data_IF_617077117361
#
_entry.id   IF_617077117361
#
_cell.length_a   1.000
_cell.length_b   1.000
_cell.length_c   1.000
_cell.angle_alpha   90.00
_cell.angle_beta   90.00
_cell.angle_gamma   90.00
#
_symmetry.space_group_name_H-M   'P 1'
#
loop_
_entity.id
_entity.type
_entity.pdbx_description
1 polymer ?
#
# COMPACT_ATOMS: atom_id res chain seq x y z
N UNK A 1 -21.59 -18.39 -4.32
CA UNK A 1 -21.18 -17.83 -5.51
C UNK A 1 -19.80 -18.37 -5.49
N UNK A 2 -18.90 -19.33 -5.70
CA UNK A 2 -17.75 -19.56 -5.63
C UNK A 2 -17.13 -19.48 -6.84
N UNK A 3 -16.56 -17.89 -5.91
CA UNK A 3 -15.56 -17.27 -6.60
C UNK A 3 -14.66 -18.52 -7.20
N UNK A 4 -14.65 -18.89 -8.46
CA UNK A 4 -13.09 -19.30 -8.89
C UNK A 4 -12.21 -18.43 -9.16
N UNK A 5 -11.20 -19.07 -8.49
CA UNK A 5 -10.03 -18.39 -8.26
C UNK A 5 -8.83 -18.55 -9.36
N UNK A 6 -9.03 -19.44 -10.50
CA UNK A 6 -8.59 -19.81 -11.49
C UNK A 6 -7.61 -18.75 -12.70
N UNK A 7 -8.33 -17.19 -12.56
CA UNK A 7 -8.02 -16.39 -13.29
C UNK A 7 -6.63 -16.24 -12.74
N UNK A 8 -5.87 -16.98 -12.33
CA UNK A 8 -4.58 -16.99 -11.97
C UNK A 8 -3.47 -16.23 -12.93
N UNK A 9 -3.74 -15.21 -13.32
CA UNK A 9 -2.65 -14.46 -14.46
C UNK A 9 -1.18 -14.99 -14.35
N UNK A 10 -0.63 -15.83 -15.38
CA UNK A 10 0.54 -16.17 -15.04
C UNK A 10 1.59 -14.74 -14.46
N UNK A 11 1.85 -14.38 -13.19
CA UNK A 11 2.53 -14.04 -13.14
C UNK A 11 4.19 -14.71 -12.62
N UNK A 12 5.49 -14.23 -13.51
CA UNK A 12 6.20 -14.69 -13.06
C UNK A 12 7.27 -15.52 -11.58
N UNK A 13 7.34 -16.71 -10.70
CA UNK A 13 7.06 -16.71 -10.08
C UNK A 13 7.95 -15.86 -9.09
N UNK A 14 8.76 -15.22 -9.26
CA UNK A 14 9.90 -13.92 -8.53
C UNK A 14 9.18 -12.63 -8.04
N UNK A 15 7.90 -12.22 -9.01
CA UNK A 15 6.91 -11.66 -9.12
C UNK A 15 5.79 -12.20 -7.46
N UNK A 16 5.60 -13.11 -7.82
CA UNK A 16 4.18 -14.01 -7.29
C UNK A 16 5.10 -14.10 -5.50
N UNK A 17 6.12 -14.00 -5.04
CA UNK A 17 7.37 -14.03 -4.27
C UNK A 17 7.37 -13.16 -3.59
N UNK A 18 7.91 -12.04 -4.06
CA UNK A 18 7.70 -10.47 -3.54
C UNK A 18 6.18 -10.19 -2.75
N UNK A 19 4.50 -10.58 -4.13
CA UNK A 19 3.90 -9.76 -3.39
C UNK A 19 3.62 -10.56 -2.48
N UNK A 20 3.73 -11.97 -2.34
CA UNK A 20 3.52 -12.25 -1.14
C UNK A 20 3.76 -11.89 0.13
N UNK A 21 5.15 -11.49 -0.33
CA UNK A 21 5.89 -11.14 1.37
C UNK A 21 5.44 -9.81 1.57
N UNK A 22 5.20 -8.68 0.43
CA UNK A 22 4.86 -7.75 0.68
C UNK A 22 3.33 -7.35 1.19
N UNK A 23 2.56 -8.27 1.10
CA UNK A 23 0.72 -8.66 1.63
C UNK A 23 0.87 -8.75 3.01
N UNK A 24 2.24 -10.05 3.59
CA UNK A 24 1.95 -10.14 5.04
C UNK A 24 2.50 -9.15 5.62
N UNK A 25 3.28 -8.29 5.08
CA UNK A 25 3.64 -6.90 5.80
C UNK A 25 2.63 -5.82 5.65
N UNK A 26 1.81 -5.88 4.86
CA UNK A 26 0.71 -5.17 4.90
C UNK A 26 -0.55 -5.44 5.91
N UNK A 27 -0.62 -6.62 5.59
CA UNK A 27 -1.31 -7.40 6.97
C UNK A 27 -1.02 -7.16 8.31
N UNK A 28 0.29 -7.30 8.65
CA UNK A 28 1.34 -6.94 9.82
C UNK A 28 0.91 -5.69 10.48
N UNK A 29 1.04 -4.76 9.36
CA UNK A 29 0.70 -3.08 9.68
C UNK A 29 -0.42 -2.97 10.13
N UNK A 30 -1.87 -3.32 9.46
CA UNK A 30 -3.16 -3.11 9.74
C UNK A 30 -3.60 -3.97 10.95
N UNK A 31 -2.50 -4.89 11.57
CA UNK A 31 -3.01 -5.39 12.57
C UNK A 31 -2.21 -4.74 13.78
N UNK A 32 -1.47 -4.59 14.01
CA UNK A 32 -0.22 -3.53 14.28
C UNK A 32 -1.11 -2.17 14.59
N UNK A 33 -2.20 -1.58 13.50
CA UNK A 33 -2.20 -0.34 13.95
C UNK A 33 -3.95 -0.42 14.52
N UNK A 34 -4.87 -2.10 14.19
CA UNK A 34 -5.55 -1.93 14.79
C UNK A 34 -5.50 -2.03 16.79
N UNK A 35 -4.10 -2.92 17.01
CA UNK A 35 -3.67 -3.18 18.40
C UNK A 35 -3.71 -1.51 19.03
N UNK A 36 -2.94 -1.05 18.09
CA UNK A 36 -2.67 0.47 18.35
C UNK A 36 -3.59 1.46 18.86
N UNK A 37 -4.66 1.66 17.90
CA UNK A 37 -6.08 2.04 17.86
C UNK A 37 -6.66 2.19 19.13
N UNK A 38 -6.75 0.90 19.55
CA UNK A 38 -7.12 0.37 20.92
C UNK A 38 -6.93 0.86 22.63
N UNK A 39 -5.68 0.64 22.17
CA UNK A 39 -4.67 1.68 22.84
C UNK A 39 -4.39 3.20 23.14
N UNK A 40 -5.19 4.04 22.35
CA UNK A 40 -5.45 5.34 22.12
C UNK A 40 -6.10 5.81 23.44
N UNK A 41 -5.69 6.78 24.20
CA UNK A 41 -5.86 7.24 25.65
C UNK A 41 -7.03 8.30 25.15
N UNK A 42 -7.31 8.73 24.30
CA UNK A 42 -8.14 9.93 23.92
C UNK A 42 -9.08 9.09 22.51
N UNK A 43 -10.36 8.72 23.15
CA UNK A 43 -11.76 8.86 22.20
C UNK A 43 -12.33 9.91 21.13
N UNK A 44 -11.62 10.91 21.79
CA UNK A 44 -12.51 12.24 20.95
C UNK A 44 -11.40 12.78 19.53
N UNK A 45 -9.92 12.02 19.31
CA UNK A 45 -9.48 12.21 18.18
C UNK A 45 -9.94 11.23 17.19
N UNK A 46 -10.05 12.03 16.43
CA UNK A 46 -10.87 11.16 14.85
C UNK A 46 -9.55 10.27 14.46
N UNK A 47 -8.37 10.56 15.00
CA UNK A 47 -7.26 9.88 14.28
C UNK A 47 -7.43 8.24 14.46
N UNK A 48 -7.63 7.52 15.54
CA UNK A 48 -7.91 6.10 15.28
C UNK A 48 -8.57 5.65 14.12
N UNK A 49 -9.98 5.91 13.45
CA UNK A 49 -10.23 5.79 12.51
C UNK A 49 -9.69 5.88 11.19
N UNK A 50 -8.78 7.23 11.25
CA UNK A 50 -8.29 7.72 9.96
C UNK A 50 -7.07 6.63 9.76
N UNK A 51 -6.21 6.29 11.04
CA UNK A 51 -5.32 4.96 11.07
C UNK A 51 -5.57 3.66 10.38
N UNK A 52 -7.09 3.55 10.90
CA UNK A 52 -7.62 2.30 10.38
C UNK A 52 -7.51 2.11 8.88
N UNK A 53 -8.57 3.48 8.54
CA UNK A 53 -8.74 3.42 7.07
C UNK A 53 -7.34 3.75 6.40
N UNK A 54 -6.13 4.00 6.48
CA UNK A 54 -4.87 4.43 5.92
C UNK A 54 -4.59 2.81 5.78
N UNK A 55 -4.23 1.96 7.29
CA UNK A 55 -4.20 0.49 6.78
C UNK A 55 -4.70 0.00 5.92
N UNK A 56 -6.34 -0.14 6.01
CA UNK A 56 -7.00 -0.58 4.96
C UNK A 56 -7.07 -0.56 3.51
N UNK A 57 -6.25 0.71 3.26
CA UNK A 57 -6.56 1.37 1.81
C UNK A 57 -5.19 0.80 1.43
N UNK A 58 -4.04 0.44 2.36
CA UNK A 58 -2.67 -0.16 1.93
C UNK A 58 -2.99 -1.71 1.53
N UNK A 59 -3.86 -2.08 2.02
CA UNK A 59 -4.08 -3.75 2.07
C UNK A 59 -5.30 -3.63 0.72
N UNK A 60 -6.33 -2.93 0.84
CA UNK A 60 -6.92 -3.42 -0.67
C UNK A 60 -6.76 -2.83 -1.94
N UNK A 61 -5.85 -2.13 -1.96
CA UNK A 61 -4.92 -1.75 -3.31
C UNK A 61 -3.66 -2.76 -2.91
N UNK A 62 -3.49 -2.70 -2.36
CA UNK A 62 -2.53 -4.17 -3.05
C UNK A 62 -2.95 -5.32 -3.30
N UNK A 63 -4.02 -5.83 -2.98
CA UNK A 63 -4.78 -6.79 -3.63
C UNK A 63 -5.38 -6.95 -4.53
N UNK A 64 -5.96 -5.57 -5.04
CA UNK A 64 -6.48 -4.72 -5.79
C UNK A 64 -5.57 -4.57 -7.20
N UNK A 65 -4.16 -4.53 -7.07
CA UNK A 65 -3.36 -4.52 -8.36
C UNK A 65 -3.02 -5.71 -9.00
N UNK A 66 -3.56 -7.07 -8.43
CA UNK A 66 -3.07 -7.59 -9.24
C UNK A 66 -4.22 -8.30 -10.52
N UNK A 67 -5.33 -6.97 -10.53
CA UNK A 67 -5.89 -7.31 -12.06
C UNK A 67 -5.44 -6.14 -12.67
N UNK A 68 -4.32 -6.34 -12.87
CA UNK A 68 -3.48 -4.62 -13.57
C UNK A 68 -2.35 -5.70 -13.97
N UNK A 69 -1.79 -5.14 -15.07
CA UNK A 69 -0.85 -5.45 -15.96
C UNK A 69 -0.29 -4.51 -16.61
N UNK A 70 -0.88 -3.83 -17.13
CA UNK A 70 -0.56 -2.54 -17.43
C UNK A 70 0.13 -1.26 -16.55
N UNK A 71 1.32 -0.61 -16.67
CA UNK A 71 2.29 -0.08 -15.95
C UNK A 71 1.49 0.79 -15.32
N UNK A 72 0.63 2.03 -16.08
CA UNK A 72 0.13 2.70 -15.16
C UNK A 72 -0.76 2.95 -14.02
N UNK A 73 -1.36 1.74 -14.40
CA UNK A 73 -2.54 1.25 -13.32
C UNK A 73 -1.96 0.88 -12.50
N UNK A 74 -0.95 -0.15 -12.69
CA UNK A 74 -0.05 -0.04 -11.43
C UNK A 74 0.55 0.39 -10.77
N UNK A 75 1.55 1.71 -11.25
CA UNK A 75 1.52 2.78 -10.45
C UNK A 75 0.57 3.55 -10.03
N UNK A 76 -0.44 3.81 -10.25
CA UNK A 76 -1.71 4.48 -9.57
C UNK A 76 -2.28 3.58 -8.12
N UNK A 77 -2.45 2.10 -8.60
CA UNK A 77 -2.11 1.39 -6.89
C UNK A 77 -1.11 1.66 -6.12
N UNK A 78 0.14 1.50 -6.74
CA UNK A 78 1.73 1.89 -6.23
C UNK A 78 1.19 3.28 -5.12
N UNK A 79 0.93 4.18 -6.14
CA UNK A 79 0.68 5.62 -5.28
C UNK A 79 -0.34 5.77 -4.38
N UNK A 80 -1.12 4.83 -4.56
CA UNK A 80 -2.41 4.84 -3.30
C UNK A 80 -2.14 4.23 -2.10
N UNK A 81 -1.22 3.08 -2.04
CA UNK A 81 -0.23 2.27 -0.92
C UNK A 81 0.57 3.06 -0.46
N UNK A 82 1.54 3.80 -1.10
CA UNK A 82 2.59 4.77 -0.64
C UNK A 82 1.67 6.31 0.19
N UNK A 83 0.77 6.71 -0.34
CA UNK A 83 0.18 7.78 0.41
C UNK A 83 -0.49 7.33 1.34
N UNK A 84 -1.08 6.41 1.58
CA UNK A 84 -1.95 5.69 2.78
C UNK A 84 -0.97 5.28 4.01
N UNK A 85 0.40 4.71 3.66
CA UNK A 85 1.24 4.13 4.52
C UNK A 85 1.99 5.94 4.88
N UNK A 86 2.19 6.74 4.53
CA UNK A 86 3.14 7.57 4.29
C UNK A 86 2.18 8.92 5.52
N UNK A 87 0.37 8.60 5.13
CA UNK A 87 -0.68 9.45 6.20
C UNK A 87 -0.64 8.40 7.63
N UNK A 88 -0.49 7.34 7.32
CA UNK A 88 0.21 6.73 8.70
C UNK A 88 0.78 6.59 9.86
N UNK A 89 2.11 6.29 9.31
CA UNK A 89 3.56 7.18 9.56
C UNK A 89 3.66 8.26 10.26
N UNK A 90 2.74 9.98 9.29
CA UNK A 90 2.50 10.87 10.18
C UNK A 90 1.95 10.70 11.20
N UNK A 91 0.45 10.37 11.32
CA UNK A 91 -0.51 10.02 12.26
C UNK A 91 0.26 9.04 13.80
N UNK A 92 1.22 8.45 13.40
CA UNK A 92 1.96 8.30 14.78
C UNK A 92 2.47 9.53 15.50
N UNK A 93 3.08 9.81 14.40
CA UNK A 93 3.99 11.05 15.05
C UNK A 93 2.88 12.13 15.41
N UNK A 94 2.12 12.42 15.42
CA UNK A 94 0.50 13.38 16.15
C UNK A 94 0.49 12.17 17.52
N UNK A 95 0.19 11.05 17.43
CA UNK A 95 -0.32 10.42 18.27
C UNK A 95 0.79 10.53 19.42
N UNK A 96 2.19 10.49 19.14
CA UNK A 96 3.47 10.73 19.98
C UNK A 96 3.86 12.21 20.86
N UNK A 97 3.46 12.97 20.12
CA UNK A 97 3.29 14.79 20.64
C UNK A 97 1.80 15.15 21.46
N UNK A 98 1.06 14.09 21.25
CA UNK A 98 -0.39 14.35 22.38
C UNK A 98 -0.12 13.21 23.19
N UNK A 99 0.76 12.65 23.37
CA UNK A 99 1.11 11.54 24.62
C UNK A 99 -0.07 11.03 24.61
N UNK A 100 -0.63 10.61 23.40
CA UNK A 100 -1.95 9.56 23.42
C UNK A 100 -2.30 8.03 22.92
N UNK A 101 -0.91 7.37 23.13
CA UNK A 101 -0.54 6.21 22.93
C UNK A 101 0.72 5.90 23.30
N UNK A 102 0.61 4.38 23.68
CA UNK A 102 2.16 3.73 24.18
C UNK A 102 3.60 4.05 23.54
N UNK A 103 4.69 4.42 23.81
CA UNK A 103 6.12 4.55 23.01
C UNK A 103 6.29 3.30 22.12
N UNK A 104 6.06 2.36 23.06
CA UNK A 104 6.10 0.75 22.59
C UNK A 104 5.43 0.59 21.36
N UNK A 105 4.34 0.93 21.42
CA UNK A 105 3.06 0.63 19.89
C UNK A 105 3.80 1.51 18.96
N UNK A 106 3.59 2.46 19.26
CA UNK A 106 4.49 3.45 18.38
C UNK A 106 5.54 3.11 17.48
N UNK A 107 6.84 2.47 18.43
CA UNK A 107 7.88 2.16 17.62
C UNK A 107 7.53 1.15 17.02
N UNK A 108 6.50 0.14 17.16
CA UNK A 108 6.10 -1.17 16.65
C UNK A 108 5.95 -1.06 15.11
N UNK A 109 5.13 0.25 15.20
CA UNK A 109 4.05 0.18 13.97
C UNK A 109 4.71 0.85 13.06
N UNK A 110 6.15 1.81 13.72
CA UNK A 110 7.31 2.82 12.50
C UNK A 110 8.18 1.62 12.74
N UNK A 111 8.67 0.43 13.12
CA UNK A 111 9.52 -0.59 12.66
C UNK A 111 8.77 -1.68 11.24
N UNK A 112 7.62 -1.72 11.24
CA UNK A 112 6.53 -2.04 10.56
C UNK A 112 6.75 -1.55 9.18
N UNK A 113 6.70 -0.58 9.67
CA UNK A 113 6.56 0.85 8.19
C UNK A 113 7.61 0.65 7.40
N UNK A 114 8.47 0.55 8.07
CA UNK A 114 10.12 0.82 7.93
C UNK A 114 10.69 -0.55 6.78
N UNK A 115 10.01 -1.68 7.42
CA UNK A 115 9.91 -3.16 6.57
C UNK A 115 9.04 -3.36 5.44
N UNK A 116 7.88 -2.46 5.31
CA UNK A 116 7.38 -2.36 4.62
C UNK A 116 7.57 -1.57 3.48
N UNK A 117 8.48 -0.43 3.55
CA UNK A 117 8.76 0.39 2.70
C UNK A 117 9.99 -0.25 1.96
N UNK A 118 10.79 -1.35 2.43
CA UNK A 118 11.90 -1.99 1.85
C UNK A 118 11.20 -2.79 0.73
N UNK A 119 10.32 -3.65 1.00
CA UNK A 119 9.38 -4.61 0.37
C UNK A 119 8.79 -4.00 -1.04
N UNK A 120 8.16 -2.96 -0.55
CA UNK A 120 7.01 -2.06 -1.29
C UNK A 120 7.96 -1.74 -2.59
N UNK A 121 9.01 -1.22 -2.26
CA UNK A 121 10.14 -0.65 -3.06
C UNK A 121 10.33 -1.46 -4.26
N UNK A 122 10.99 -2.77 -3.52
CA UNK A 122 11.71 -3.95 -4.87
C UNK A 122 9.97 -4.55 -5.43
N UNK A 123 9.10 -4.05 -4.92
CA UNK A 123 7.92 -4.48 -5.84
C UNK A 123 7.56 -3.86 -6.78
N UNK A 124 7.39 -2.14 -6.72
CA UNK A 124 7.24 -0.97 -8.19
C UNK A 124 8.83 -1.15 -8.87
N UNK A 125 9.64 -1.49 -8.20
CA UNK A 125 10.66 -2.19 -9.57
C UNK A 125 10.50 -3.13 -10.08
N UNK A 126 9.96 -3.77 -9.85
CA UNK A 126 9.65 -5.23 -10.56
C UNK A 126 8.49 -4.55 -11.55
N UNK A 127 8.02 -3.44 -11.93
CA UNK A 127 7.20 -3.10 -12.95
C UNK A 127 7.87 -2.65 -14.35
N UNK A 128 7.31 -3.20 -15.13
CA UNK A 128 7.59 -2.76 -16.97
C UNK A 128 7.36 -1.12 -17.10
N UNK A 129 8.03 -0.31 -17.34
CA UNK A 129 7.31 0.70 -18.20
C UNK A 129 7.32 0.53 -19.64
N UNK A 130 7.75 -0.86 -20.45
CA UNK A 130 7.47 -0.93 -21.56
C UNK A 130 5.68 -1.92 -21.46
N UNK A 131 5.15 -2.04 -20.97
CA UNK A 131 3.63 -2.46 -20.65
C UNK A 131 2.76 -1.30 -20.49
N UNK A 132 3.28 -0.20 -20.82
CA UNK A 132 2.50 1.20 -20.49
C UNK A 132 1.79 1.70 -21.68
N UNK A 133 0.68 1.08 -22.17
CA UNK A 133 0.58 0.98 -23.58
C UNK A 133 -1.08 2.06 -23.63
N UNK A 134 -1.60 2.46 -22.40
CA UNK A 134 -2.62 2.96 -22.17
C UNK A 134 -2.55 3.98 -21.49
N UNK A 135 -3.30 5.72 -22.27
CA UNK A 135 -3.02 6.85 -21.83
C UNK A 135 -4.66 6.75 -20.77
N UNK A 136 -4.55 7.35 -19.35
CA UNK A 136 -5.70 7.32 -18.45
C UNK A 136 -6.04 8.91 -19.03
N UNK A 137 -5.13 9.87 -19.52
CA UNK A 137 -5.69 11.90 -19.76
C UNK A 137 -5.36 12.25 -18.81
N UNK A 138 -5.04 11.67 -17.41
CA UNK A 138 -4.47 12.39 -16.41
C UNK A 138 -2.91 12.81 -16.22
N UNK A 139 -2.08 12.01 -17.13
CA UNK A 139 -1.17 12.46 -17.95
C UNK A 139 0.04 11.99 -16.64
N UNK A 140 -0.74 11.32 -15.59
CA UNK A 140 0.37 11.10 -14.52
C UNK A 140 1.67 10.36 -14.75
N UNK A 141 1.08 9.08 -15.75
CA UNK A 141 2.43 7.99 -15.83
C UNK A 141 2.53 7.66 -17.72
N UNK A 142 3.00 8.92 -18.54
CA UNK A 142 2.76 9.01 -19.56
C UNK A 142 4.18 7.38 -20.39
N UNK A 143 3.38 7.02 -21.38
CA UNK A 143 3.72 6.09 -22.41
C UNK A 143 5.03 6.62 -22.50
N UNK A 144 6.20 5.21 -22.26
CA UNK A 144 7.54 5.71 -23.12
C UNK A 144 7.73 6.07 -24.29
N UNK A 145 6.63 5.43 -25.06
CA UNK A 145 6.52 5.90 -26.72
C UNK A 145 5.42 6.43 -26.93
N UNK A 146 5.47 7.72 -27.37
CA UNK A 146 4.13 8.78 -27.71
C UNK A 146 3.46 7.64 -28.40
N UNK A 147 2.01 7.69 -28.51
CA UNK A 147 1.54 7.73 -29.86
C UNK A 147 1.66 8.37 -31.10
N UNK A 148 1.79 7.41 -32.19
CA UNK A 148 2.07 7.82 -33.50
C UNK A 148 0.96 9.57 -33.68
N UNK A 149 1.76 10.64 -34.06
CA UNK A 149 0.61 11.37 -34.24
C UNK A 149 0.15 11.27 -35.57
N UNK A 150 -1.11 11.29 -35.70
CA UNK A 150 -2.34 10.77 -36.83
C UNK A 150 -1.58 12.17 -37.75
#
# INVERSE_FOLDING_TARGET
>A
MDFDDSNDFELDEPRRLREASLRAAARSLTILTQALVVSITDDELLLGPLMLENAYIAEAKLRGARAFTNYGQLMEQAVLVKLAVQSLQAQTAVLRELEAAQPEHIRAIRDEIEQFRQQFADWVRGFDPATNDYDDGWGLFPPLIPPAKE
#
